data_IF_246371833809
#
_entry.id   IF_246371833809
#
_cell.length_a   1.000
_cell.length_b   1.000
_cell.length_c   1.000
_cell.angle_alpha   90.00
_cell.angle_beta   90.00
_cell.angle_gamma   90.00
#
_symmetry.space_group_name_H-M   'P 1'
#
loop_
_entity.id
_entity.type
_entity.pdbx_description
1 polymer ?
#
# COMPACT_ATOMS: atom_id res chain seq x y z
N UNK A 1 -0.80 1.06 -28.99
CA UNK A 1 -0.01 2.46 -28.28
C UNK A 1 -0.83 3.39 -26.81
N UNK A 2 -1.43 2.81 -25.80
CA UNK A 2 -1.91 3.18 -25.12
C UNK A 2 -1.53 2.91 -23.87
N UNK A 3 -0.74 1.85 -23.59
CA UNK A 3 0.14 0.53 -22.66
C UNK A 3 0.97 1.96 -21.76
N UNK A 4 1.82 2.95 -23.06
CA UNK A 4 2.86 3.81 -22.48
C UNK A 4 2.53 5.20 -21.57
N UNK A 5 1.08 5.73 -21.20
CA UNK A 5 0.64 6.48 -20.61
C UNK A 5 0.94 6.29 -18.65
N UNK A 6 0.60 5.08 -18.49
CA UNK A 6 0.02 5.02 -17.22
C UNK A 6 1.63 4.63 -15.98
N UNK A 7 2.41 5.21 -16.50
CA UNK A 7 3.69 4.89 -16.04
C UNK A 7 3.99 6.09 -14.78
N UNK A 8 2.95 6.95 -15.09
CA UNK A 8 2.37 8.62 -14.22
C UNK A 8 1.77 8.59 -13.20
N UNK A 9 0.79 7.27 -12.99
CA UNK A 9 -0.22 7.38 -12.33
C UNK A 9 -0.19 7.80 -10.83
N UNK A 10 -0.98 8.71 -10.21
CA UNK A 10 -1.09 8.67 -8.87
C UNK A 10 -1.02 7.29 -7.72
N UNK A 11 -0.16 7.43 -6.60
CA UNK A 11 -0.35 6.44 -5.61
C UNK A 11 -2.06 5.40 -5.70
N UNK A 12 -2.78 6.88 -5.34
CA UNK A 12 -4.59 6.40 -5.61
C UNK A 12 -4.76 5.74 -6.60
N UNK A 13 -4.60 5.82 -7.91
CA UNK A 13 -4.53 4.94 -9.22
C UNK A 13 -3.86 3.70 -9.18
N UNK A 14 -2.85 3.38 -8.54
CA UNK A 14 -2.26 2.55 -8.83
C UNK A 14 -2.75 1.31 -7.58
N UNK A 15 -2.97 2.14 -6.30
CA UNK A 15 -4.12 1.49 -5.57
C UNK A 15 -5.70 0.47 -5.94
N UNK A 16 -6.47 1.42 -6.65
CA UNK A 16 -7.49 1.18 -7.40
C UNK A 16 -7.16 0.51 -7.94
N UNK A 17 -5.88 0.36 -8.36
CA UNK A 17 -5.78 -1.04 -9.92
C UNK A 17 -5.64 -2.38 -9.36
N UNK A 18 -4.69 -2.36 -8.34
CA UNK A 18 -4.37 -2.85 -7.45
C UNK A 18 -6.28 -4.11 -6.78
N UNK A 19 -7.21 -2.98 -6.08
CA UNK A 19 -8.18 -3.42 -5.70
C UNK A 19 -9.07 -4.22 -6.64
N UNK A 20 -9.37 -3.67 -8.06
CA UNK A 20 -9.64 -4.06 -9.53
C UNK A 20 -9.07 -5.63 -9.29
N UNK A 21 -7.75 -5.44 -9.25
CA UNK A 21 -6.99 -7.29 -9.77
C UNK A 21 -7.92 -8.10 -9.01
N UNK A 22 -8.24 -7.59 -7.42
CA UNK A 22 -8.55 -8.80 -6.59
C UNK A 22 -10.59 -9.29 -7.12
N UNK A 23 -11.00 -8.09 -7.54
CA UNK A 23 -12.40 -8.50 -7.70
C UNK A 23 -12.36 -9.17 -8.84
N UNK A 24 -12.91 -10.84 -8.37
CA UNK A 24 -12.62 -11.70 -9.12
C UNK A 24 -13.85 -11.85 -10.03
N UNK A 25 -15.28 -10.81 -9.20
CA UNK A 25 -16.72 -10.94 -10.34
C UNK A 25 -16.44 -10.10 -11.12
N UNK A 26 -15.98 -8.87 -10.89
CA UNK A 26 -15.70 -7.85 -11.84
C UNK A 26 -16.90 -6.59 -11.45
N UNK A 27 -17.32 -6.77 -9.90
CA UNK A 27 -18.29 -5.68 -9.26
C UNK A 27 -18.17 -4.20 -9.17
N UNK A 28 -16.76 -4.17 -9.66
CA UNK A 28 -16.26 -2.58 -9.80
C UNK A 28 -15.70 -2.18 -10.63
N UNK A 29 -16.02 -3.09 -12.08
CA UNK A 29 -15.96 -2.84 -13.09
C UNK A 29 -16.71 -1.51 -13.68
N UNK A 30 -15.93 -0.11 -14.41
CA UNK A 30 -16.59 0.71 -14.66
C UNK A 30 -16.77 1.80 -13.41
N UNK A 31 -16.84 1.55 -12.49
CA UNK A 31 -16.31 2.85 -10.80
C UNK A 31 -15.18 3.26 -11.12
N UNK A 32 -16.03 4.79 -10.60
CA UNK A 32 -14.72 5.38 -10.09
C UNK A 32 -13.58 4.89 -9.14
N UNK A 33 -12.54 5.43 -9.33
CA UNK A 33 -11.52 5.37 -8.78
C UNK A 33 -12.00 5.82 -6.99
N UNK A 34 -12.51 6.74 -6.99
CA UNK A 34 -13.00 7.29 -5.61
C UNK A 34 -14.39 6.26 -5.10
N UNK A 35 -14.79 6.09 -5.47
CA UNK A 35 -15.80 4.78 -5.12
C UNK A 35 -15.38 3.30 -4.83
N UNK A 36 -14.28 3.18 -5.31
CA UNK A 36 -13.46 2.22 -4.92
C UNK A 36 -12.56 1.89 -3.86
N UNK A 37 -12.19 3.01 -3.17
CA UNK A 37 -11.22 3.21 -2.45
C UNK A 37 -12.04 4.16 -1.08
N UNK A 38 -13.40 3.56 -0.78
CA UNK A 38 -14.04 4.07 0.06
C UNK A 38 -13.67 3.56 1.12
N UNK A 39 -12.82 2.41 1.40
CA UNK A 39 -13.15 1.65 2.76
C UNK A 39 -11.28 2.24 3.31
N UNK A 40 -10.99 3.07 2.48
CA UNK A 40 -9.63 4.02 2.74
C UNK A 40 -10.51 5.37 3.17
N UNK A 41 -11.80 5.69 2.81
CA UNK A 41 -11.81 6.95 3.65
C UNK A 41 -13.43 6.78 5.01
N UNK A 42 -12.58 7.67 5.80
CA UNK A 42 -13.75 8.10 7.04
C UNK A 42 -15.18 8.42 6.65
N UNK A 43 -15.99 7.52 6.88
CA UNK A 43 -17.59 7.95 6.85
C UNK A 43 -17.64 7.76 8.13
N UNK A 44 -18.65 9.72 8.54
CA UNK A 44 -19.11 9.53 9.57
C UNK A 44 -18.09 10.17 10.56
N UNK A 45 -18.76 10.57 12.20
CA UNK A 45 -18.43 10.87 13.33
C UNK A 45 -17.68 10.22 13.61
N UNK A 46 -16.78 10.48 14.86
CA UNK A 46 -15.68 9.91 15.15
C UNK A 46 -16.13 8.64 16.06
N UNK A 47 -17.65 8.86 16.67
CA UNK A 47 -18.43 7.54 17.44
C UNK A 47 -18.64 6.58 16.85
N UNK A 48 -19.17 6.80 15.24
CA UNK A 48 -19.98 5.96 14.18
C UNK A 48 -18.32 5.13 13.49
N UNK A 49 -17.30 5.88 13.51
CA UNK A 49 -15.84 4.81 12.92
C UNK A 49 -15.89 4.10 14.05
N UNK A 50 -16.07 4.36 15.50
CA UNK A 50 -15.30 3.47 16.31
C UNK A 50 -16.41 2.33 16.40
N UNK A 51 -17.72 2.33 16.16
CA UNK A 51 -18.99 1.29 15.78
C UNK A 51 -18.19 0.45 14.83
N UNK A 52 -18.43 0.93 13.94
CA UNK A 52 -17.83 0.26 12.57
C UNK A 52 -16.31 -0.87 12.46
N UNK A 53 -15.38 0.29 12.81
CA UNK A 53 -14.37 -0.49 13.68
C UNK A 53 -14.05 -1.65 14.49
N UNK A 54 -14.91 -1.86 15.41
CA UNK A 54 -14.96 -2.60 16.45
C UNK A 54 -15.99 -3.94 15.62
N UNK A 55 -16.78 -3.87 14.44
CA UNK A 55 -17.14 -4.68 13.87
C UNK A 55 -16.16 -5.17 13.03
N UNK A 56 -15.27 -4.67 12.35
CA UNK A 56 -14.56 -5.25 11.41
C UNK A 56 -13.37 -6.58 11.99
N UNK A 57 -13.54 -7.06 10.85
CA UNK A 57 -12.36 -8.42 11.35
C UNK A 57 -10.86 -7.97 11.09
N UNK A 58 -10.36 -8.88 12.04
CA UNK A 58 -8.74 -8.24 11.69
C UNK A 58 -7.95 -9.17 10.54
N UNK A 59 -9.06 -10.15 10.06
CA UNK A 59 -8.66 -10.54 8.74
C UNK A 59 -8.66 -9.22 7.48
N UNK A 60 -9.87 -8.91 7.28
CA UNK A 60 -10.30 -7.57 6.75
C UNK A 60 -9.47 -5.96 6.81
N UNK A 61 -8.71 -5.65 8.17
CA UNK A 61 -8.30 -4.84 8.09
C UNK A 61 -6.76 -5.42 7.87
N UNK A 62 -6.31 -6.63 7.96
CA UNK A 62 -4.95 -7.17 7.57
C UNK A 62 -4.72 -6.89 6.33
N UNK A 63 -6.12 -7.20 5.06
CA UNK A 63 -6.05 -7.35 3.72
C UNK A 63 -5.89 -6.43 3.45
N UNK A 64 -6.63 -5.09 3.97
CA UNK A 64 -6.36 -3.60 3.31
C UNK A 64 -5.19 -3.00 3.95
N UNK A 65 -4.50 -3.32 4.77
CA UNK A 65 -3.15 -2.49 4.97
C UNK A 65 -2.24 -2.78 4.22
N UNK A 66 -2.32 -4.33 4.07
CA UNK A 66 -1.36 -5.18 2.58
C UNK A 66 -1.27 -4.78 1.65
N UNK A 67 -2.74 -4.51 1.14
CA UNK A 67 -3.14 -3.99 -0.28
C UNK A 67 -2.39 -2.65 -0.09
N UNK A 68 -2.54 -1.76 0.54
CA UNK A 68 -1.94 -0.52 1.03
C UNK A 68 -0.27 -0.61 0.08
N UNK A 69 0.50 -1.32 1.51
CA UNK A 69 1.71 -1.45 0.93
C UNK A 69 1.74 -2.26 0.00
N UNK A 70 1.49 -3.42 -1.06
CA UNK A 70 1.16 -4.01 -2.61
C UNK A 70 1.47 -2.84 -3.21
N UNK A 71 0.18 -1.67 -2.79
CA UNK A 71 0.69 -0.54 -3.94
C UNK A 71 1.60 0.39 -3.71
N UNK A 72 2.26 0.59 -2.71
CA UNK A 72 3.74 1.02 -2.45
C UNK A 72 4.82 0.25 -3.44
N UNK A 73 4.51 -1.24 -3.21
CA UNK A 73 5.99 -1.81 -3.20
C UNK A 73 6.04 -1.97 -4.92
N UNK A 74 4.28 -2.11 -5.68
CA UNK A 74 4.05 -2.08 -6.94
C UNK A 74 4.58 -0.56 -7.41
N UNK A 75 4.33 0.61 -6.81
CA UNK A 75 5.12 1.91 -7.43
C UNK A 75 6.08 1.78 -7.24
N UNK A 76 7.14 1.44 -6.57
CA UNK A 76 8.54 1.40 -6.10
C UNK A 76 8.93 0.23 -7.73
N UNK A 77 8.27 -0.59 -8.16
CA UNK A 77 9.02 -1.58 -8.55
C UNK A 77 8.86 -0.79 -10.59
N UNK A 78 7.93 0.50 -10.24
CA UNK A 78 7.35 1.10 -11.87
C UNK A 78 8.72 1.68 -11.62
N UNK A 79 8.89 2.54 -10.73
CA UNK A 79 9.97 3.41 -10.88
C UNK A 79 11.25 3.09 -10.54
N UNK A 80 11.91 1.98 -9.88
CA UNK A 80 13.13 1.54 -9.96
C UNK A 80 13.41 0.69 -11.67
N UNK A 81 13.03 0.67 -12.95
CA UNK A 81 13.21 0.49 -14.08
C UNK A 81 14.00 -0.51 -14.08
N UNK A 82 14.42 -1.37 -12.92
CA UNK A 82 15.40 -2.67 -13.45
C UNK A 82 14.95 -3.80 -13.39
N UNK A 83 13.61 -3.61 -13.29
CA UNK A 83 12.76 -5.44 -13.11
C UNK A 83 12.77 -5.99 -11.97
N UNK A 84 13.56 -5.31 -11.21
CA UNK A 84 13.65 -5.32 -9.67
C UNK A 84 11.75 -5.50 -9.37
N UNK A 85 11.61 -7.01 -8.09
CA UNK A 85 10.43 -7.28 -7.68
C UNK A 85 10.56 -6.87 -5.93
N UNK A 86 9.35 -5.79 -5.76
CA UNK A 86 9.41 -5.45 -4.28
C UNK A 86 8.50 -6.65 -3.46
N UNK A 87 8.93 -7.43 -2.73
CA UNK A 87 7.68 -7.92 -1.90
C UNK A 87 7.51 -7.41 -0.27
N UNK A 88 6.07 -7.45 -0.21
CA UNK A 88 5.60 -7.41 1.44
C UNK A 88 5.68 -8.31 1.93
N UNK A 89 6.17 -8.05 2.97
CA UNK A 89 6.26 -9.38 4.31
C UNK A 89 4.93 -8.59 5.41
N UNK A 90 3.96 -8.73 6.30
CA UNK A 90 3.41 -8.09 7.12
C UNK A 90 2.90 -8.87 8.31
N UNK A 91 3.24 -8.74 9.40
CA UNK A 91 2.43 -9.55 10.47
C UNK A 91 1.56 -8.43 11.21
N UNK A 92 0.64 -8.95 11.49
CA UNK A 92 -0.30 -7.99 12.49
C UNK A 92 -1.02 -9.11 13.46
N UNK A 93 -1.44 -9.14 14.39
CA UNK A 93 -2.05 -9.73 15.90
C UNK A 93 -3.56 -8.40 15.92
N UNK A 94 -4.50 -8.97 16.03
CA UNK A 94 -5.97 -9.07 16.59
C UNK A 94 -5.94 -7.78 17.42
N UNK A 95 -4.75 -6.84 17.97
CA UNK A 95 -5.22 -5.57 18.78
C UNK A 95 -4.48 -5.05 17.85
N UNK A 96 -4.02 -5.16 16.50
CA UNK A 96 -3.52 -4.19 15.50
C UNK A 96 -2.30 -3.58 15.76
N UNK A 97 -1.52 -4.54 16.45
CA UNK A 97 0.09 -4.35 16.46
C UNK A 97 0.51 -5.81 15.73
N UNK A 98 1.86 -5.13 15.10
CA UNK A 98 2.69 -5.70 14.11
C UNK A 98 3.94 -5.17 14.00
N UNK A 99 4.04 -5.84 12.65
CA UNK A 99 5.38 -4.78 11.43
C UNK A 99 4.63 -5.26 10.20
N UNK A 100 5.35 -4.60 9.08
CA UNK A 100 5.51 -4.58 8.00
C UNK A 100 6.61 -4.21 7.51
N UNK A 101 7.43 -4.97 6.66
CA UNK A 101 8.33 -4.78 5.80
C UNK A 101 8.39 -4.74 4.12
N UNK A 102 8.84 -3.91 3.57
CA UNK A 102 9.23 -4.20 1.89
C UNK A 102 10.77 -4.56 1.98
N UNK A 103 11.10 -5.51 0.84
CA UNK A 103 12.25 -5.69 0.70
C UNK A 103 12.50 -6.45 -0.42
N UNK A 104 13.30 -6.34 -1.36
CA UNK A 104 13.87 -6.63 -2.48
C UNK A 104 15.47 -7.65 -2.30
N UNK A 105 15.37 -9.14 -2.91
CA UNK A 105 16.45 -9.90 -2.86
C UNK A 105 16.85 -10.10 -1.28
N UNK A 106 17.61 -9.53 -1.06
CA UNK A 106 18.16 -9.26 0.51
C UNK A 106 18.21 -8.05 1.17
N UNK A 107 17.83 -7.38 0.71
CA UNK A 107 17.53 -5.43 1.22
C UNK A 107 16.32 -5.14 1.51
N UNK A 108 15.86 -4.60 2.51
CA UNK A 108 14.91 -4.24 3.25
C UNK A 108 14.73 -2.40 2.84
N UNK A 109 14.12 -2.19 1.57
CA UNK A 109 13.55 -0.74 1.14
C UNK A 109 13.11 0.18 2.13
N UNK A 110 12.12 -0.48 2.60
CA UNK A 110 11.08 0.27 4.32
C UNK A 110 10.50 -1.04 4.78
N UNK A 111 10.67 -0.09 6.25
CA UNK A 111 10.16 -1.04 7.47
C UNK A 111 9.32 -0.28 8.10
N UNK A 112 8.29 -0.34 8.70
CA UNK A 112 7.33 0.10 9.68
C UNK A 112 6.87 -0.58 10.91
N UNK A 113 7.11 -0.29 12.52
CA UNK A 113 6.41 -0.87 13.22
C UNK A 113 5.04 -0.52 13.54
N UNK A 114 3.49 -1.53 13.15
CA UNK A 114 2.62 -1.06 13.09
C UNK A 114 1.82 -1.18 14.36
N UNK A 115 0.78 0.22 14.83
CA UNK A 115 0.06 -0.12 16.00
C UNK A 115 -0.98 0.75 15.76
N UNK A 116 -2.07 0.40 16.35
CA UNK A 116 -3.43 1.10 15.94
C UNK A 116 -3.77 0.74 14.64
N UNK A 117 -3.57 -0.07 14.10
CA UNK A 117 -3.48 0.18 12.44
C UNK A 117 -5.11 0.11 11.92
N UNK A 118 -6.55 -0.50 12.82
CA UNK A 118 -7.50 0.06 12.08
C UNK A 118 -8.13 0.90 11.85
N UNK A 119 -7.50 2.35 12.61
CA UNK A 119 -7.76 3.72 12.38
C UNK A 119 -6.71 4.51 11.64
N UNK A 120 -5.32 3.82 11.55
CA UNK A 120 -4.50 4.63 10.59
C UNK A 120 -5.03 4.72 9.12
N UNK A 121 -5.12 3.77 8.61
CA UNK A 121 -5.34 3.54 7.35
C UNK A 121 -7.07 4.22 7.15
N UNK A 122 -7.37 4.36 7.75
CA UNK A 122 -8.58 5.59 7.48
C UNK A 122 -8.32 6.53 7.68
N UNK A 123 -8.49 7.66 6.26
CA UNK A 123 -8.33 9.02 6.05
C UNK A 123 -9.50 9.69 5.79
N UNK A 124 -8.83 10.96 6.33
CA UNK A 124 -10.36 11.72 5.86
C UNK A 124 -10.65 12.11 4.63
N UNK A 125 -9.86 11.99 3.52
CA UNK A 125 -9.48 11.89 1.88
C UNK A 125 -8.98 11.47 0.96
N UNK A 126 -8.74 11.07 -0.23
CA UNK A 126 -7.75 10.11 -0.92
C UNK A 126 -6.25 11.32 -1.30
N UNK A 127 -6.45 12.14 -0.52
CA UNK A 127 -5.45 13.43 -1.03
C UNK A 127 -4.67 12.71 0.20
N UNK A 128 -4.85 12.72 1.30
CA UNK A 128 -4.17 12.38 2.58
C UNK A 128 -3.58 10.82 2.39
N UNK A 129 -4.49 9.86 1.78
CA UNK A 129 -3.96 8.75 1.46
C UNK A 129 -2.74 8.84 0.41
N UNK A 130 -3.15 9.59 -0.44
CA UNK A 130 -2.16 9.62 -1.74
C UNK A 130 -0.66 10.75 -1.35
N UNK A 131 -1.05 11.10 -0.02
CA UNK A 131 0.37 11.89 0.59
C UNK A 131 1.33 11.09 1.62
N UNK A 132 0.72 10.07 1.75
CA UNK A 132 0.97 9.02 3.03
C UNK A 132 1.89 7.80 1.81
N UNK A 133 1.09 7.19 1.01
CA UNK A 133 1.44 6.76 -0.31
C UNK A 133 3.38 6.84 -1.03
N UNK A 134 2.93 7.91 -1.34
CA UNK A 134 3.76 8.86 -1.90
C UNK A 134 5.17 9.09 -0.70
N UNK A 135 4.80 9.53 0.48
CA UNK A 135 6.19 9.53 1.17
C UNK A 135 6.81 8.31 0.94
N UNK A 136 6.20 7.00 1.28
CA UNK A 136 6.96 5.74 1.54
C UNK A 136 7.23 5.55 0.26
N UNK A 137 6.71 5.71 -0.55
CA UNK A 137 7.47 5.49 -1.98
C UNK A 137 8.36 5.89 -2.34
N UNK A 138 8.58 7.22 -1.96
CA UNK A 138 9.91 8.11 -1.90
C UNK A 138 10.77 7.98 -1.49
N UNK A 139 10.66 7.30 0.20
CA UNK A 139 11.64 7.24 1.18
C UNK A 139 11.91 5.50 0.58
N UNK A 140 11.26 4.76 0.39
CA UNK A 140 12.12 3.13 -0.15
C UNK A 140 12.42 3.38 -1.54
N UNK A 141 12.50 4.22 -2.22
CA UNK A 141 13.25 4.76 -3.66
C UNK A 141 14.36 4.79 -3.53
N UNK A 142 14.93 6.03 -1.87
CA UNK A 142 16.10 6.66 -1.76
C UNK A 142 16.59 5.42 -0.97
N UNK A 143 16.43 4.69 -0.17
CA UNK A 143 17.01 3.78 0.47
C UNK A 143 17.34 2.52 -0.50
N UNK A 144 16.30 2.45 -1.55
CA UNK A 144 16.97 1.17 -2.28
C UNK A 144 18.43 2.00 -3.48
N UNK A 145 18.21 2.93 -3.89
CA UNK A 145 19.10 3.73 -4.91
C UNK A 145 20.48 3.77 -3.39
N UNK A 146 20.52 3.52 -2.44
CA UNK A 146 21.59 3.36 -1.80
C UNK A 146 22.16 1.86 -1.18
N UNK A 147 21.11 1.05 -1.39
CA UNK A 147 21.33 -0.73 -1.59
C UNK A 147 21.96 -1.17 -2.88
N UNK A 148 21.33 -0.03 -4.04
CA UNK A 148 21.47 -0.71 -5.17
C UNK A 148 23.26 -0.70 -5.53
N UNK A 149 24.02 0.40 -4.65
CA UNK A 149 25.42 0.51 -4.81
C UNK A 149 25.99 -0.09 -4.29
N UNK A 150 25.44 -0.92 -2.95
CA UNK A 150 26.27 -1.87 -2.29
C UNK A 150 25.91 -3.77 -2.61
N UNK A 151 25.06 -3.31 -4.23
CA UNK A 151 24.74 -4.87 -4.03
C UNK A 151 25.73 -5.68 -4.54
N UNK A 152 26.53 -4.79 -5.48
CA UNK A 152 27.73 -6.05 -5.73
C UNK A 152 29.19 -6.49 -4.70
N UNK A 153 28.31 -6.16 -3.32
CA UNK A 153 29.65 -6.64 -2.48
C UNK A 153 28.70 -8.04 -1.67
N UNK A 154 27.37 -8.09 -2.11
CA UNK A 154 26.53 -9.32 -1.53
C UNK A 154 26.79 -10.60 -2.44
N UNK A 155 26.55 -11.82 -1.89
CA UNK A 155 27.11 -13.09 -2.35
C UNK A 155 26.01 -13.22 -3.45
N UNK A 156 26.04 -13.83 -4.76
CA UNK A 156 25.34 -13.90 -5.95
C UNK A 156 24.54 -15.67 -5.47
#
# INVERSE_FOLDING_TARGET
MAVVREQRGSFVTELARLVRARDTYGVLDGKPDADILQDYVRKGGKRDLMAELALETTDAVRQRVHLFYEAVASRLERLIENGQVINVAMELDPEGFGQVVLYTDWFVVWSEGLRDVPRRYLFDNLDQLEALGQSIVKEGLARWETCSKIAHLLPS
#
